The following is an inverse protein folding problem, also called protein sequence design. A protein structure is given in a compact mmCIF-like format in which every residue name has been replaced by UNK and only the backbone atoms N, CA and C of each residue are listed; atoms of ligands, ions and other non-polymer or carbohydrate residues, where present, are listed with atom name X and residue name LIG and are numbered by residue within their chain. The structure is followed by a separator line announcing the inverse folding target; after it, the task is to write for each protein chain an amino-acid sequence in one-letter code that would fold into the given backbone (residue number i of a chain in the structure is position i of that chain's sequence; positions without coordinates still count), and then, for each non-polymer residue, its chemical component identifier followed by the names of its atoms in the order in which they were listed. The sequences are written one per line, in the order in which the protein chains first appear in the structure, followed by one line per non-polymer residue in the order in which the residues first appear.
data_IF_533808195346
#
_entry.id   IF_533808195346
#
_cell.length_a   1.000
_cell.length_b   1.000
_cell.length_c   1.000
_cell.angle_alpha   90.00
_cell.angle_beta   90.00
_cell.angle_gamma   90.00
#
_symmetry.space_group_name_H-M   'P 1'
#
loop_
_entity.id
_entity.type
_entity.pdbx_description
1 polymer ?
#
# COMPACT_ATOMS: atom_id res chain seq x y z
N UNK A 1 -0.13 16.48 -15.25
CA UNK A 1 1.40 15.36 -15.28
C UNK A 1 1.65 14.73 -14.32
N UNK A 2 0.87 13.31 -14.16
CA UNK A 2 0.95 12.46 -12.91
C UNK A 2 1.91 11.45 -13.39
N UNK A 3 2.86 11.58 -13.80
CA UNK A 3 4.17 10.41 -14.78
C UNK A 3 4.97 9.56 -13.45
N UNK A 4 5.21 10.89 -12.16
CA UNK A 4 5.81 10.16 -11.08
C UNK A 4 5.18 8.80 -10.26
N UNK A 5 3.97 8.58 -9.97
CA UNK A 5 3.71 6.96 -9.90
C UNK A 5 3.63 6.05 -11.01
N UNK A 6 3.41 6.49 -12.15
CA UNK A 6 3.00 5.53 -13.00
C UNK A 6 4.25 5.98 -14.06
N UNK A 7 5.38 4.75 -14.47
CA UNK A 7 6.04 5.35 -15.27
C UNK A 7 5.12 4.82 -17.45
N UNK A 8 5.16 5.63 -17.60
CA UNK A 8 4.76 5.73 -19.14
C UNK A 8 4.73 4.17 -19.88
N UNK A 9 3.77 3.41 -20.10
CA UNK A 9 3.92 2.26 -20.62
C UNK A 9 4.26 2.48 -22.19
N UNK A 10 5.22 2.86 -22.30
CA UNK A 10 5.48 2.57 -24.01
C UNK A 10 5.08 1.41 -24.46
N UNK A 11 4.70 1.48 -26.00
CA UNK A 11 4.42 0.68 -26.76
C UNK A 11 4.73 -0.75 -26.47
N UNK A 12 4.20 -2.40 -26.32
CA UNK A 12 4.85 -3.66 -26.93
C UNK A 12 6.57 -3.72 -26.51
N UNK A 13 6.88 -3.60 -25.22
CA UNK A 13 7.49 -4.98 -24.34
C UNK A 13 7.11 -6.33 -24.70
N UNK A 14 7.69 -6.79 -26.30
CA UNK A 14 7.99 -8.38 -26.23
C UNK A 14 9.28 -8.60 -25.44
N UNK A 15 9.11 -9.02 -24.36
CA UNK A 15 10.49 -9.65 -24.00
C UNK A 15 11.83 -8.76 -22.91
N UNK A 16 11.62 -8.88 -21.72
CA UNK A 16 12.31 -8.60 -20.89
C UNK A 16 11.80 -8.90 -19.40
N UNK A 17 11.29 -10.09 -19.03
CA UNK A 17 10.77 -10.34 -17.78
C UNK A 17 11.85 -10.54 -16.87
N UNK A 18 12.10 -9.11 -16.17
CA UNK A 18 13.38 -8.61 -14.86
C UNK A 18 12.05 -9.47 -14.05
N UNK A 19 12.53 -10.80 -13.24
CA UNK A 19 11.70 -11.28 -12.10
C UNK A 19 12.57 -9.91 -11.10
N UNK A 20 12.08 -9.67 -10.88
CA UNK A 20 12.59 -8.62 -9.76
C UNK A 20 12.16 -9.57 -8.47
N UNK A 21 12.77 -10.12 -7.81
CA UNK A 21 12.92 -11.32 -6.82
C UNK A 21 11.99 -10.28 -5.34
N UNK A 22 10.58 -10.11 -5.04
CA UNK A 22 10.00 -9.03 -4.82
C UNK A 22 9.59 -9.55 -3.29
N UNK A 23 10.43 -9.68 -2.44
CA UNK A 23 10.89 -9.69 -1.02
C UNK A 23 10.70 -8.63 -0.51
N UNK A 24 9.55 -7.96 0.46
CA UNK A 24 10.23 -7.24 1.37
C UNK A 24 11.29 -6.96 1.94
N UNK A 25 12.37 -6.21 1.75
CA UNK A 25 13.64 -6.34 2.16
C UNK A 25 13.61 -5.76 3.53
N UNK A 26 12.45 -5.21 4.32
CA UNK A 26 12.39 -3.91 5.26
C UNK A 26 10.65 -4.32 5.59
N UNK A 27 10.42 -4.69 6.86
CA UNK A 27 9.62 -4.32 7.71
C UNK A 27 9.53 -3.21 8.25
N UNK A 28 8.90 -2.59 8.54
CA UNK A 28 8.12 -0.95 9.26
C UNK A 28 7.06 -1.24 10.00
N UNK A 29 7.38 -0.62 11.19
CA UNK A 29 6.22 -0.50 12.07
C UNK A 29 6.51 1.08 12.40
N UNK A 30 4.85 1.22 13.34
CA UNK A 30 4.68 2.87 13.28
C UNK A 30 4.08 2.92 14.89
N UNK A 31 4.37 3.45 15.70
CA UNK A 31 4.06 3.99 17.05
C UNK A 31 3.62 5.56 17.33
N UNK A 32 2.84 6.09 17.86
CA UNK A 32 2.16 7.05 18.11
C UNK A 32 1.65 7.38 19.42
N UNK A 33 2.67 8.17 20.45
CA UNK A 33 2.41 8.04 21.55
C UNK A 33 1.22 9.02 21.81
N UNK A 34 0.61 8.62 23.08
CA UNK A 34 -0.33 9.39 23.42
C UNK A 34 -0.23 10.93 23.46
N UNK A 35 -0.96 11.79 22.82
CA UNK A 35 -0.47 13.55 22.51
C UNK A 35 0.42 13.77 21.89
N UNK A 36 1.31 12.71 21.25
CA UNK A 36 2.20 12.96 20.25
C UNK A 36 1.69 13.96 19.08
N UNK A 37 2.38 14.72 18.19
CA UNK A 37 2.05 15.18 17.10
C UNK A 37 2.32 14.33 16.01
N UNK A 38 3.65 13.73 16.06
CA UNK A 38 4.45 13.02 15.44
C UNK A 38 4.72 11.22 15.16
N UNK A 39 4.29 10.43 14.51
CA UNK A 39 4.15 9.19 15.11
C UNK A 39 5.76 9.16 14.30
N UNK A 40 6.38 7.95 15.38
CA UNK A 40 7.94 7.08 14.99
C UNK A 40 7.41 6.12 14.11
N UNK A 41 7.80 6.05 13.02
CA UNK A 41 8.50 5.07 12.20
C UNK A 41 9.77 4.26 12.55
N UNK A 42 9.82 2.63 12.65
CA UNK A 42 10.81 2.05 13.13
C UNK A 42 11.19 1.30 11.53
N UNK A 43 11.79 0.48 10.97
CA UNK A 43 12.71 -0.19 10.27
C UNK A 43 13.30 -1.42 11.11
N UNK A 44 12.86 -2.83 10.20
CA UNK A 44 13.61 -3.64 10.80
C UNK A 44 13.99 -4.71 9.67
N UNK A 45 14.41 -5.76 9.77
CA UNK A 45 15.05 -6.81 8.56
C UNK A 45 13.72 -7.68 8.39
N UNK A 46 12.90 -8.17 9.94
CA UNK A 46 12.16 -8.92 9.65
C UNK A 46 10.79 -8.49 10.79
N UNK A 47 9.81 -9.24 10.99
CA UNK A 47 9.01 -8.72 11.96
C UNK A 47 9.19 -9.24 13.45
N UNK A 48 10.18 -10.30 13.34
CA UNK A 48 10.58 -10.86 14.80
C UNK A 48 12.09 -10.21 15.41
N UNK A 49 12.60 -9.19 14.28
CA UNK A 49 13.85 -8.66 14.71
C UNK A 49 13.85 -7.58 16.12
N UNK A 50 14.35 -7.87 16.93
CA UNK A 50 14.83 -7.50 18.30
C UNK A 50 15.43 -6.19 18.81
N UNK A 51 15.59 -5.48 17.60
CA UNK A 51 15.94 -4.24 17.80
C UNK A 51 15.81 -3.42 15.88
N UNK A 52 14.27 -2.59 16.14
CA UNK A 52 14.21 -2.00 15.25
C UNK A 52 14.84 -0.99 15.50
N UNK A 53 15.34 -0.52 14.00
CA UNK A 53 16.05 1.26 13.77
C UNK A 53 15.27 2.35 13.95
N UNK A 54 14.95 2.78 14.42
CA UNK A 54 14.33 4.34 14.31
C UNK A 54 14.68 4.97 12.61
N UNK A 55 13.70 5.13 12.14
CA UNK A 55 13.62 5.47 10.85
C UNK A 55 13.25 6.64 9.84
N UNK A 56 12.51 7.18 10.65
CA UNK A 56 12.08 8.72 10.46
C UNK A 56 11.00 8.58 11.85
N UNK A 57 10.42 9.88 11.20
CA UNK A 57 9.17 10.40 11.82
C UNK A 57 8.05 10.58 11.27
N UNK A 58 6.66 10.87 11.09
CA UNK A 58 5.59 11.30 10.57
C UNK A 58 4.28 12.17 10.90
N UNK A 59 3.53 13.25 10.29
CA UNK A 59 2.82 13.63 10.59
C UNK A 59 1.70 12.88 11.84
N UNK A 60 1.21 12.27 12.92
CA UNK A 60 0.15 12.05 13.43
C UNK A 60 -1.15 11.92 12.59
N UNK A 61 -1.51 12.73 12.13
CA UNK A 61 -2.67 12.49 11.37
C UNK A 61 -2.59 11.13 10.42
N UNK A 62 -1.59 11.15 9.59
CA UNK A 62 -1.35 9.55 8.64
C UNK A 62 -1.22 8.56 9.54
N UNK A 63 -1.03 8.56 10.95
CA UNK A 63 -0.85 7.32 11.47
C UNK A 63 -1.75 6.49 11.25
N UNK A 64 -2.97 6.42 11.03
CA UNK A 64 -4.25 5.32 11.01
C UNK A 64 -3.97 4.73 9.70
N UNK A 65 -3.75 5.94 8.51
CA UNK A 65 -3.63 5.78 7.07
C UNK A 65 -2.62 4.81 7.19
N UNK A 66 -1.25 4.90 7.46
CA UNK A 66 0.08 4.26 7.71
C UNK A 66 0.02 2.78 8.23
N UNK A 67 -1.17 2.63 9.06
CA UNK A 67 -1.36 1.09 9.64
C UNK A 67 -2.01 0.70 8.74
N UNK A 68 -3.07 0.73 8.15
CA UNK A 68 -4.03 0.24 7.32
C UNK A 68 -2.61 -0.16 5.73
N UNK A 69 -2.14 0.86 5.40
CA UNK A 69 -1.20 0.78 4.03
C UNK A 69 -0.35 0.00 4.57
N UNK A 70 0.05 -0.10 5.73
CA UNK A 70 1.13 -1.52 5.76
C UNK A 70 0.99 -2.36 5.88
N UNK A 71 -0.69 -2.53 6.92
CA UNK A 71 -1.62 -3.97 6.88
C UNK A 71 -1.33 -4.54 5.36
N UNK A 72 -2.56 -3.84 4.44
CA UNK A 72 -2.42 -4.39 3.05
C UNK A 72 -1.19 -4.88 2.74
N UNK A 73 0.20 -3.64 2.69
CA UNK A 73 1.36 -3.92 1.93
C UNK A 73 1.92 -5.20 2.16
N UNK A 74 1.92 -5.62 3.66
CA UNK A 74 2.57 -7.29 4.02
C UNK A 74 1.15 -8.21 3.89
N UNK A 75 -0.13 -8.14 4.00
CA UNK A 75 -0.73 -8.73 3.45
C UNK A 75 -0.80 -9.43 1.98
N UNK A 76 -0.43 -8.71 1.03
CA UNK A 76 -0.55 -9.20 -0.07
C UNK A 76 1.26 -9.20 -0.80
N UNK A 77 2.20 -8.91 -0.05
CA UNK A 77 3.41 -9.36 0.22
C UNK A 77 3.32 -10.80 0.57
N UNK A 78 2.95 -11.30 1.55
CA UNK A 78 2.55 -12.72 1.76
C UNK A 78 1.58 -13.73 0.97
N UNK A 79 0.76 -13.37 0.72
CA UNK A 79 -0.02 -13.52 0.00
C UNK A 79 1.10 -14.22 -1.89
N UNK A 80 1.76 -12.97 -2.11
CA UNK A 80 2.67 -13.44 -3.03
C UNK A 80 3.43 -14.41 -2.66
N UNK A 81 4.19 -14.34 -1.74
CA UNK A 81 5.02 -15.38 -1.31
C UNK A 81 4.48 -16.77 -0.79
N UNK A 82 3.11 -16.93 -0.50
CA UNK A 82 2.33 -17.96 -0.36
C UNK A 82 2.30 -18.77 -2.09
N UNK A 83 2.07 -17.72 -2.64
CA UNK A 83 1.82 -18.26 -4.30
C UNK A 83 3.03 -18.72 -4.75
N UNK A 84 3.76 -18.08 -4.28
CA UNK A 84 4.89 -18.21 -4.90
C UNK A 84 5.69 -19.39 -4.81
N UNK A 85 6.05 -19.49 -3.41
CA UNK A 85 6.27 -20.81 -2.68
C UNK A 85 5.48 -22.11 -2.92
N UNK A 86 4.14 -21.89 -2.83
CA UNK A 86 3.03 -23.03 -3.18
C UNK A 86 3.15 -23.52 -4.62
N UNK A 87 3.50 -25.20 -4.88
CA UNK A 87 2.82 -25.66 -6.05
C UNK A 87 1.27 -26.00 -6.34
N UNK A 88 0.40 -24.67 -5.83
CA UNK A 88 -0.76 -24.49 -5.82
C UNK A 88 -1.16 -24.05 -7.15
N UNK A 89 -1.61 -25.22 -7.99
CA UNK A 89 -2.23 -24.69 -9.42
C UNK A 89 -3.25 -24.13 -9.47
N UNK A 90 -3.60 -23.49 -7.95
CA UNK A 90 -4.81 -22.71 -8.22
C UNK A 90 -4.78 -20.75 -8.44
N UNK A 91 -3.81 -20.62 -8.93
CA UNK A 91 -3.64 -19.15 -9.06
C UNK A 91 -3.01 -19.13 -10.46
N UNK A 92 -3.55 -17.95 -10.89
CA UNK A 92 -3.37 -18.08 -12.57
C UNK A 92 -2.45 -17.01 -12.75
N UNK A 93 -1.28 -17.17 -13.75
CA UNK A 93 -0.32 -16.24 -13.79
C UNK A 93 -0.83 -14.72 -13.86
N UNK A 94 -2.16 -14.33 -14.44
CA UNK A 94 -2.87 -13.39 -14.15
C UNK A 94 -2.38 -12.38 -12.54
N UNK A 95 -2.61 -13.35 -11.87
CA UNK A 95 -3.30 -12.90 -10.51
C UNK A 95 -1.85 -12.50 -9.51
N UNK A 96 -0.73 -13.17 -10.24
CA UNK A 96 0.43 -13.09 -9.28
C UNK A 96 0.84 -11.76 -10.09
N UNK A 97 0.90 -11.40 -11.74
CA UNK A 97 1.37 -10.43 -12.19
C UNK A 97 0.45 -9.01 -11.81
N UNK A 98 -0.64 -9.55 -11.54
CA UNK A 98 -1.57 -7.98 -10.89
C UNK A 98 -1.19 -8.12 -9.16
N UNK A 99 -0.34 -9.30 -8.57
CA UNK A 99 0.09 -8.70 -7.27
C UNK A 99 1.16 -8.09 -7.05
N UNK A 100 2.65 -8.35 -8.31
CA UNK A 100 3.64 -7.86 -8.69
C UNK A 100 3.49 -6.32 -9.15
N UNK A 101 2.52 -6.21 -9.56
CA UNK A 101 2.21 -4.16 -9.92
C UNK A 101 1.94 -3.70 -8.98
N UNK A 102 0.94 -4.73 -8.36
CA UNK A 102 0.59 -3.78 -7.05
C UNK A 102 1.09 -3.69 -5.88
N UNK A 103 2.45 -4.71 -5.67
CA UNK A 103 3.42 -4.49 -4.67
C UNK A 103 4.47 -3.36 -5.42
N UNK A 104 4.80 -3.16 -6.35
CA UNK A 104 5.99 -2.66 -7.01
C UNK A 104 5.30 -0.97 -6.56
N UNK A 105 3.83 -0.60 -7.05
CA UNK A 105 3.84 0.58 -6.64
C UNK A 105 3.37 1.07 -4.96
N UNK A 106 2.98 0.19 -4.18
CA UNK A 106 3.53 0.28 -2.83
C UNK A 106 4.56 0.51 -2.20
N UNK A 107 5.68 -0.55 -2.71
CA UNK A 107 7.36 0.34 -2.53
C UNK A 107 7.37 1.26 -3.14
N UNK A 108 7.32 1.62 -3.93
CA UNK A 108 7.40 2.95 -4.71
C UNK A 108 6.74 4.13 -3.58
N UNK A 109 5.33 3.85 -3.07
CA UNK A 109 4.71 4.69 -2.24
C UNK A 109 5.77 4.93 -0.46
N UNK A 110 5.69 3.56 -0.07
CA UNK A 110 6.13 3.39 1.16
C UNK A 110 8.09 4.10 1.05
N UNK A 111 8.54 3.90 -0.25
CA UNK A 111 9.91 4.75 0.07
C UNK A 111 9.94 6.28 -0.23
N UNK A 112 8.90 6.71 -1.09
CA UNK A 112 8.35 8.18 -1.26
C UNK A 112 8.20 9.02 0.19
N UNK A 113 7.49 8.19 0.65
CA UNK A 113 6.99 8.68 2.28
C UNK A 113 8.01 8.71 3.25
N UNK A 114 8.88 7.75 3.06
CA UNK A 114 9.58 7.40 4.03
C UNK A 114 11.14 8.19 3.85
N UNK A 115 11.60 8.22 2.58
CA UNK A 115 12.55 9.12 2.23
C UNK A 115 12.49 10.80 2.24
N UNK A 116 11.14 11.18 2.07
CA UNK A 116 10.53 12.31 1.96
C UNK A 116 10.83 13.24 3.22
N UNK A 117 9.97 11.79 4.57
CA UNK A 117 10.29 12.27 5.95
C UNK A 117 11.56 12.21 6.20
N UNK A 118 12.74 11.37 5.58
CA UNK A 118 14.12 11.31 6.63
C UNK A 118 14.92 12.50 5.90
N UNK A 119 14.36 13.05 4.73
CA UNK A 119 15.40 13.85 4.34
C UNK A 119 14.44 15.49 4.95
N UNK A 120 13.61 15.14 5.44
CA UNK A 120 13.19 16.71 6.14
C UNK A 120 13.68 16.96 7.51
N UNK A 121 14.53 17.55 7.84
CA UNK A 121 15.41 17.77 8.77
C UNK A 121 14.03 18.67 9.83
N UNK A 122 13.42 19.89 9.30
CA UNK A 122 12.68 20.62 9.92
C UNK A 122 10.99 20.33 9.53
N UNK A 123 11.03 18.71 9.51
CA UNK A 123 9.24 18.43 9.72
C UNK A 123 8.36 19.23 10.35
N UNK A 124 7.66 19.81 9.99
CA UNK A 124 6.48 20.28 10.80
C UNK A 124 5.22 19.36 11.06
N UNK A 125 3.90 19.36 12.38
CA UNK A 125 3.05 18.43 12.32
C UNK A 125 2.15 18.69 11.32
N UNK A 126 1.78 19.39 9.92
CA UNK A 126 1.28 20.18 8.67
C UNK A 126 2.19 19.38 7.62
N UNK A 127 2.87 18.70 7.68
CA UNK A 127 3.89 18.52 6.63
C UNK A 127 3.54 17.30 5.79
N UNK A 128 3.16 17.78 4.22
CA UNK A 128 2.45 16.59 3.20
C UNK A 128 3.28 16.05 3.16
N UNK A 129 3.27 14.55 2.68
CA UNK A 129 3.81 14.11 1.39
C UNK A 129 3.15 13.74 0.14
N UNK A 130 2.54 14.67 -0.74
CA UNK A 130 1.84 14.89 -1.68
C UNK A 130 1.79 13.13 -2.37
N UNK A 131 3.15 12.09 -2.55
CA UNK A 131 2.97 11.16 -3.28
C UNK A 131 2.10 9.86 -2.17
N UNK A 132 1.96 9.95 -0.73
CA UNK A 132 1.30 9.17 0.17
C UNK A 132 -0.39 9.93 0.01
N UNK A 133 -0.76 11.23 0.54
CA UNK A 133 -1.82 11.83 -0.48
C UNK A 133 -2.65 11.58 -1.42
N UNK A 134 -1.29 11.11 -2.16
CA UNK A 134 -2.42 10.76 -4.00
C UNK A 134 -3.03 9.36 -4.05
N UNK A 135 -1.87 8.67 -3.05
CA UNK A 135 -2.24 7.00 -2.79
C UNK A 135 -3.69 7.17 -2.12
N UNK A 136 -3.67 7.72 -0.80
CA UNK A 136 -4.86 7.83 -0.37
C UNK A 136 -5.66 7.99 -0.96
N UNK A 137 -5.54 9.34 -2.29
CA UNK A 137 -7.28 9.52 -2.12
C UNK A 137 -7.41 8.36 -3.66
N UNK A 138 -6.61 8.13 -4.05
CA UNK A 138 -7.11 7.12 -5.65
C UNK A 138 -7.33 5.63 -4.92
N UNK A 139 -6.51 5.26 -3.72
CA UNK A 139 -7.07 4.49 -2.90
C UNK A 139 -8.94 4.42 -2.56
N UNK A 140 -8.91 5.22 -2.22
CA UNK A 140 -10.47 5.50 -1.57
C UNK A 140 -11.56 5.21 -2.64
N UNK A 141 -11.21 6.13 -3.91
CA UNK A 141 -12.15 6.44 -5.17
C UNK A 141 -12.16 5.71 -6.44
N UNK A 142 -10.93 4.46 -6.64
CA UNK A 142 -10.55 3.65 -7.63
C UNK A 142 -10.91 2.53 -6.57
N UNK A 143 -10.51 1.93 -5.47
CA UNK A 143 -10.35 0.93 -5.02
C UNK A 143 -8.98 0.27 -5.17
N UNK A 144 -8.68 0.51 -6.27
CA UNK A 144 -6.96 0.30 -6.75
C UNK A 144 -6.51 1.04 -7.29
N UNK A 145 -5.23 0.09 -7.36
CA UNK A 145 -3.88 1.11 -7.76
C UNK A 145 -3.37 0.76 -9.23
N UNK A 146 -3.81 -0.41 -9.32
CA UNK A 146 -3.24 -0.69 -10.87
C UNK A 146 -3.32 0.36 -11.87
N UNK A 147 -2.44 0.55 -12.64
CA UNK A 147 -2.35 1.67 -13.69
C UNK A 147 -3.28 1.30 -14.52
N UNK A 148 -3.71 0.33 -15.08
CA UNK A 148 -4.99 0.07 -15.97
C UNK A 148 -6.57 0.47 -15.26
N UNK A 149 -6.37 0.17 -14.17
CA UNK A 149 -7.86 0.21 -13.36
C UNK A 149 -7.82 2.03 -12.98
N UNK A 150 -6.66 2.54 -12.60
CA UNK A 150 -6.92 4.17 -12.96
C UNK A 150 -6.92 4.71 -14.24
N UNK A 151 -6.41 4.47 -15.17
CA UNK A 151 -6.80 4.91 -16.68
C UNK A 151 -7.91 4.73 -17.09
N UNK A 152 -9.04 3.05 -16.73
CA UNK A 152 -10.11 2.95 -16.57
C UNK A 152 -10.88 3.93 -16.22
N UNK A 153 -11.13 3.87 -15.23
CA UNK A 153 -11.51 4.26 -13.77
C UNK A 153 -11.53 6.19 -14.64
N UNK A 154 -10.32 6.61 -15.18
CA UNK A 154 -9.92 8.17 -15.48
C UNK A 154 -10.94 8.75 -17.09
N UNK A 155 -11.16 7.42 -17.79
CA UNK A 155 -11.88 7.45 -18.66
C UNK A 155 -13.01 7.48 -18.81
N UNK A 156 -13.75 7.06 -17.54
CA UNK A 156 -15.43 7.67 -17.27
C UNK A 156 -15.72 8.74 -17.77
N UNK A 157 -16.69 8.89 -18.52
CA UNK A 157 -17.02 10.61 -18.87
C UNK A 157 -17.74 11.47 -17.34
N UNK A 158 -18.01 10.85 -16.42
CA UNK A 158 -18.26 10.92 -15.26
C UNK A 158 -17.34 11.35 -14.19
N UNK A 159 -16.15 11.03 -14.54
CA UNK A 159 -14.94 11.25 -14.09
C UNK A 159 -13.60 12.32 -14.71
N UNK A 160 -14.24 12.58 -15.90
CA UNK A 160 -13.14 13.69 -16.27
C UNK A 160 -12.87 14.91 -15.94
N UNK A 161 -14.56 15.25 -14.91
CA UNK A 161 -13.77 16.45 -14.35
C UNK A 161 -12.90 16.43 -12.53
N UNK A 162 -12.81 15.07 -12.62
CA UNK A 162 -12.35 15.18 -11.02
C UNK A 162 -11.19 14.95 -10.78
N UNK A 163 -10.82 16.12 -10.87
CA UNK A 163 -8.71 15.73 -9.93
C UNK A 163 -8.90 15.34 -8.65
N UNK A 164 -8.17 14.22 -8.61
CA UNK A 164 -7.51 13.22 -7.79
C UNK A 164 -6.41 14.14 -7.00
N UNK A 165 -5.67 14.99 -7.43
CA UNK A 165 -4.64 16.12 -6.98
C UNK A 165 -5.26 16.94 -5.92
N UNK A 166 -6.49 17.48 -6.48
CA UNK A 166 -7.43 18.24 -5.53
C UNK A 166 -8.59 17.67 -4.55
N UNK A 167 -8.45 16.46 -3.84
CA UNK A 167 -9.27 16.46 -2.97
C UNK A 167 -8.42 15.72 -1.56
N UNK A 168 -8.18 16.36 -1.22
CA UNK A 168 -7.96 16.36 0.40
C UNK A 168 -7.85 15.16 1.26
N UNK A 169 -7.05 14.37 1.35
CA UNK A 169 -7.41 12.91 2.25
C UNK A 169 -8.57 12.58 3.14
N UNK A 170 -8.12 14.33 3.83
CA UNK A 170 -9.30 14.12 5.65
C UNK A 170 -10.49 14.42 5.18
N UNK A 171 -11.15 14.97 4.19
CA UNK A 171 -12.56 14.82 3.99
C UNK A 171 -13.05 13.82 3.17
N UNK A 172 -12.48 12.30 3.24
CA UNK A 172 -13.13 11.06 2.70
C UNK A 172 -13.54 10.57 3.81
N UNK A 173 -14.62 9.48 4.04
CA UNK A 173 -15.45 8.88 4.52
C UNK A 173 -14.70 7.81 4.68
N UNK A 174 -13.45 7.42 5.29
CA UNK A 174 -12.73 6.45 5.52
C UNK A 174 -13.42 5.68 6.55
N UNK A 175 -14.20 5.57 7.62
CA UNK A 175 -15.10 4.74 8.63
C UNK A 175 -15.87 3.73 7.16
N UNK A 176 -16.39 4.44 6.29
CA UNK A 176 -17.34 4.31 5.24
C UNK A 176 -16.85 2.88 4.59
N UNK A 177 -15.80 3.27 4.00
CA UNK A 177 -14.61 2.86 3.44
C UNK A 177 -13.81 1.62 3.91
N UNK A 178 -13.29 1.24 5.06
CA UNK A 178 -13.06 0.24 6.06
C UNK A 178 -14.19 -0.14 5.97
N UNK A 179 -15.30 0.27 6.43
CA UNK A 179 -16.42 -0.99 6.10
C UNK A 179 -16.99 -1.55 5.27
N UNK A 180 -16.83 -0.40 4.27
CA UNK A 180 -17.11 -1.68 2.83
C UNK A 180 -15.55 -2.69 2.25
N UNK A 181 -14.23 -2.89 2.51
CA UNK A 181 -13.26 -3.30 2.44
C UNK A 181 -13.92 -4.70 3.10
N UNK A 182 -14.60 -5.16 4.32
CA UNK A 182 -14.93 -6.29 5.06
C UNK A 182 -13.51 -6.25 5.49
N UNK A 183 -13.50 -7.33 6.59
CA UNK A 183 -12.91 -7.74 7.89
C UNK A 183 -11.31 -8.39 7.51
N UNK A 184 -11.47 -8.63 6.44
CA UNK A 184 -9.82 -9.05 6.07
C UNK A 184 -9.05 -8.00 5.27
N UNK A 185 -9.12 -7.32 4.44
CA UNK A 185 -8.74 -6.53 3.59
C UNK A 185 -8.60 -4.98 4.53
N UNK A 186 -9.63 -4.80 5.39
CA UNK A 186 -9.36 -3.91 6.49
C UNK A 186 -8.62 -4.20 7.76
N UNK A 187 -8.15 -5.39 7.91
CA UNK A 187 -7.65 -6.05 8.98
C UNK A 187 -7.77 -6.31 10.12
N UNK A 188 -9.41 -5.95 10.51
CA UNK A 188 -10.12 -6.76 11.92
C UNK A 188 -10.13 -7.83 11.77
N UNK A 189 -10.26 -8.76 11.10
CA UNK A 189 -10.53 -10.59 11.70
C UNK A 189 -9.06 -10.68 12.23
N UNK A 190 -8.03 -9.78 11.56
CA UNK A 190 -6.44 -9.93 12.47
C UNK A 190 -6.00 -9.21 13.02
N UNK A 191 -6.47 -8.26 13.76
CA UNK A 191 -6.38 -7.38 14.71
C UNK A 191 -5.09 -6.53 14.55
N UNK A 192 -4.99 -6.17 12.53
CA UNK A 192 -3.81 -5.61 12.05
C UNK A 192 -2.52 -6.34 12.24
N UNK A 193 -2.32 -7.85 12.98
CA UNK A 193 -1.35 -8.06 13.30
C UNK A 193 -0.92 -9.62 12.08
N UNK A 194 -0.23 -9.02 11.08
CA UNK A 194 0.56 -9.85 9.82
C UNK A 194 1.07 -11.86 10.21
N UNK A 195 1.63 -11.64 11.41
CA UNK A 195 1.65 -12.61 12.20
C UNK A 195 0.56 -13.76 12.52
N UNK A 196 -0.61 -13.31 12.56
CA UNK A 196 -1.45 -14.03 13.09
C UNK A 196 -2.68 -14.62 11.55
N UNK A 197 -2.46 -14.30 10.07
CA UNK A 197 -2.57 -14.95 9.43
C UNK A 197 -1.66 -15.94 9.00
N UNK A 198 -2.66 -17.24 8.99
CA UNK A 198 -1.86 -18.66 8.59
C UNK A 198 -2.05 -19.33 7.28
N UNK A 199 -1.24 -20.23 6.98
CA UNK A 199 -1.24 -20.63 5.38
C UNK A 199 -2.75 -20.92 5.08
N UNK A 200 -3.45 -21.72 5.62
CA UNK A 200 -4.92 -21.72 5.92
C UNK A 200 -5.57 -20.75 5.41
N UNK A 201 -5.34 -19.44 5.75
CA UNK A 201 -6.46 -17.94 5.77
C UNK A 201 -5.89 -17.39 3.86
N UNK A 202 -4.91 -17.89 3.19
CA UNK A 202 -4.89 -17.51 2.11
C UNK A 202 -5.33 -17.58 1.00
N UNK A 203 -6.50 -18.67 1.13
CA UNK A 203 -7.38 -18.80 0.17
C UNK A 203 -8.82 -17.36 0.66
N UNK A 204 -8.66 -17.19 1.82
CA UNK A 204 -9.36 -16.31 2.52
C UNK A 204 -9.35 -14.81 1.70
N UNK A 205 -7.85 -14.84 1.95
CA UNK A 205 -7.51 -13.51 1.48
C UNK A 205 -7.36 -13.32 -0.16
N UNK A 206 -7.51 -14.32 -1.08
CA UNK A 206 -7.61 -14.25 -2.43
C UNK A 206 -8.96 -14.12 -2.42
N UNK A 207 -9.75 -14.49 -2.53
CA UNK A 207 -11.06 -14.82 -2.23
C UNK A 207 -12.16 -13.09 -1.95
N UNK A 208 -10.96 -12.14 -1.04
CA UNK A 208 -11.35 -10.75 -0.67
C UNK A 208 -10.70 -10.33 -1.49
N UNK A 209 -9.88 -10.26 -2.61
CA UNK A 209 -9.12 -9.60 -3.18
C UNK A 209 -10.37 -9.58 -4.37
N UNK A 210 -10.96 -10.33 -4.71
CA UNK A 210 -11.84 -10.96 -6.12
C UNK A 210 -13.27 -9.44 -6.11
N UNK A 211 -12.95 -9.36 -4.82
CA UNK A 211 -14.75 -8.40 -4.64
C UNK A 211 -14.45 -7.00 -4.92
#
# INVERSE_FOLDING_TARGET
MSDLLYPSMGSEDTHNGYILDFIPLLFYTVELKPGAQMATVYEAKSPSSRRPTVTTKVPSYYFHHLVRFLWRYYLLSNLYTALHRGNSKVLVDSAIHFLERMLVMLDTVVEQLILRCKNTPTMTPAFRVPAFDDYLVTEFIVGWHDPKRVEEWRNRIENRNLDLERIPPHVLDWDAYDCALGDVLNGTKFNMEIRKVKVADWKTVADALQQ
#
